data_IF_458831589095
#
_entry.id   IF_458831589095
#
_cell.length_a   1.000
_cell.length_b   1.000
_cell.length_c   1.000
_cell.angle_alpha   90.00
_cell.angle_beta   90.00
_cell.angle_gamma   90.00
#
_symmetry.space_group_name_H-M   'P 1'
#
loop_
_entity.id
_entity.type
_entity.pdbx_description
1 polymer ?
#
# COMPACT_ATOMS: atom_id res chain seq x y z
N UNK A 1 -9.17 -0.76 6.10
CA UNK A 1 -8.00 -0.15 5.13
C UNK A 1 -8.42 0.88 4.40
N UNK A 2 -7.55 1.60 4.61
CA UNK A 2 -7.21 3.01 4.38
C UNK A 2 -6.03 3.87 2.76
N UNK A 3 -6.80 3.73 1.81
CA UNK A 3 -5.80 4.56 0.42
C UNK A 3 -4.95 5.42 1.63
N UNK A 4 -3.88 5.13 1.24
CA UNK A 4 -2.72 5.89 1.28
C UNK A 4 -1.81 6.14 0.36
N UNK A 5 -1.14 6.98 -0.04
CA UNK A 5 -0.16 7.49 -1.20
C UNK A 5 -0.73 8.42 -2.38
N UNK A 6 0.17 8.38 -3.29
CA UNK A 6 -0.45 9.40 -4.84
C UNK A 6 -1.24 8.78 -5.82
N UNK A 7 -2.35 9.29 -5.72
CA UNK A 7 -3.68 9.15 -6.39
C UNK A 7 -3.28 10.01 -7.47
N UNK A 8 -3.67 9.72 -8.74
CA UNK A 8 -4.32 10.77 -9.38
C UNK A 8 -5.39 11.26 -10.90
N UNK A 9 -6.70 10.24 -10.05
CA UNK A 9 -8.12 10.62 -10.19
C UNK A 9 -8.60 12.18 -10.24
N UNK A 10 -9.59 12.26 -11.06
CA UNK A 10 -10.06 13.82 -10.53
C UNK A 10 -10.76 14.24 -9.53
N UNK A 11 -10.31 14.78 -8.83
CA UNK A 11 -10.47 15.11 -7.43
C UNK A 11 -9.89 15.27 -6.39
N UNK A 12 -8.46 13.78 -6.66
CA UNK A 12 -7.55 13.89 -5.80
C UNK A 12 -6.69 14.50 -5.10
N UNK A 13 -6.44 14.85 -3.64
CA UNK A 13 -5.68 15.69 -3.30
C UNK A 13 -4.30 14.86 -2.40
N UNK A 14 -3.11 14.49 -2.72
CA UNK A 14 -2.26 13.74 -2.98
C UNK A 14 -1.73 14.73 -1.37
N UNK A 15 -2.17 15.68 -0.75
CA UNK A 15 -1.47 16.01 0.71
C UNK A 15 -2.69 15.44 2.13
N UNK A 16 -3.58 14.50 1.17
CA UNK A 16 -4.54 13.57 2.14
C UNK A 16 -3.94 12.21 2.43
N UNK A 17 -3.04 11.79 1.32
CA UNK A 17 -2.28 10.44 1.35
C UNK A 17 -1.55 10.07 1.82
N UNK A 18 -1.27 11.41 2.83
CA UNK A 18 0.26 10.90 3.98
C UNK A 18 -0.37 10.11 5.15
N UNK A 19 0.20 8.85 5.13
CA UNK A 19 0.02 8.17 5.95
C UNK A 19 0.25 7.99 7.53
N UNK A 20 0.72 9.55 7.75
CA UNK A 20 0.72 9.86 9.32
C UNK A 20 -0.61 10.98 9.49
N UNK A 21 -1.45 11.11 9.02
CA UNK A 21 -2.64 11.57 9.19
C UNK A 21 -3.63 10.31 10.00
N UNK A 22 -3.31 9.52 9.78
CA UNK A 22 -4.33 8.10 10.47
C UNK A 22 -3.67 7.90 11.99
N UNK A 23 -2.45 8.56 12.49
CA UNK A 23 -1.62 8.79 13.74
C UNK A 23 -2.86 8.74 15.00
N UNK A 24 -4.15 9.70 14.26
CA UNK A 24 -4.94 10.21 15.52
C UNK A 24 -6.17 9.04 15.41
N UNK A 25 -6.40 8.66 14.42
CA UNK A 25 -7.29 7.52 14.39
C UNK A 25 -6.61 5.60 14.99
N UNK A 26 -5.58 5.62 14.56
CA UNK A 26 -4.84 4.56 15.59
C UNK A 26 -4.58 4.98 16.89
N UNK A 27 -4.07 5.82 17.68
CA UNK A 27 -3.77 6.21 19.08
C UNK A 27 -5.85 6.75 19.79
N UNK A 28 -6.31 7.22 19.26
CA UNK A 28 -7.66 7.32 19.95
C UNK A 28 -8.82 6.09 19.37
N UNK A 29 -8.38 4.96 19.04
CA UNK A 29 -9.42 4.07 18.33
C UNK A 29 -8.72 2.70 18.83
N UNK A 30 -9.57 1.53 19.37
CA UNK A 30 -8.59 0.28 18.91
C UNK A 30 -9.34 -0.41 17.76
N UNK A 31 -8.36 -0.40 16.96
CA UNK A 31 -8.79 -0.57 15.64
C UNK A 31 -7.54 -1.18 15.17
N UNK A 32 -7.59 -2.67 13.91
CA UNK A 32 -6.85 -3.05 13.18
C UNK A 32 -6.39 -2.03 11.99
N UNK A 33 -5.61 -1.51 11.67
CA UNK A 33 -5.55 -0.32 10.15
C UNK A 33 -4.53 -1.37 9.18
N UNK A 34 -4.77 -1.01 7.84
CA UNK A 34 -4.40 -1.65 6.90
C UNK A 34 -3.97 -0.21 5.91
N UNK A 35 -2.75 0.00 5.60
CA UNK A 35 -2.89 1.25 4.98
C UNK A 35 -2.13 0.78 3.32
N UNK A 36 -3.08 0.91 2.49
CA UNK A 36 -3.08 0.84 1.48
C UNK A 36 -2.31 1.21 0.57
N UNK A 37 -1.62 0.76 -0.30
CA UNK A 37 -0.32 0.57 -1.29
C UNK A 37 0.84 1.29 -0.57
N UNK A 38 1.13 1.17 0.69
CA UNK A 38 2.46 1.15 1.71
C UNK A 38 2.61 2.63 1.27
N UNK A 39 1.96 3.43 1.41
CA UNK A 39 2.15 5.21 1.06
C UNK A 39 2.93 5.12 0.00
N UNK A 40 3.11 4.67 -1.28
CA UNK A 40 3.46 4.65 -2.61
C UNK A 40 3.07 5.90 -3.16
N UNK A 41 4.21 6.25 -4.14
CA UNK A 41 6.06 6.45 -4.16
C UNK A 41 6.39 7.36 -3.19
N UNK A 42 5.49 8.21 -2.20
CA UNK A 42 6.06 9.45 -1.52
C UNK A 42 6.21 9.26 -0.01
N UNK A 43 5.18 8.37 0.39
CA UNK A 43 5.32 8.58 1.94
C UNK A 43 5.58 6.37 2.39
N UNK A 44 6.25 5.58 1.73
CA UNK A 44 6.77 4.32 2.06
C UNK A 44 7.42 4.35 3.42
N UNK A 45 8.55 5.38 3.70
CA UNK A 45 9.20 5.70 5.41
C UNK A 45 7.72 5.73 6.00
N UNK A 46 6.93 6.86 6.02
CA UNK A 46 6.29 6.88 6.98
C UNK A 46 5.03 5.59 7.28
N UNK A 47 4.84 5.13 6.10
CA UNK A 47 4.12 3.90 6.33
C UNK A 47 4.61 2.71 7.25
N UNK A 48 5.81 2.68 6.78
CA UNK A 48 7.21 1.75 7.29
C UNK A 48 7.39 2.09 8.47
N UNK A 49 7.40 3.75 8.90
CA UNK A 49 7.40 3.55 10.11
C UNK A 49 6.21 2.96 11.37
N UNK A 50 5.25 3.51 10.44
CA UNK A 50 3.58 3.49 11.68
C UNK A 50 3.17 1.45 11.73
N UNK A 51 3.38 0.80 10.93
CA UNK A 51 3.49 -0.53 10.64
C UNK A 51 4.82 -0.99 11.52
N UNK A 52 5.76 -0.44 11.87
CA UNK A 52 6.92 -1.32 12.87
C UNK A 52 6.51 -0.41 13.84
N UNK A 53 6.13 0.70 14.67
CA UNK A 53 5.63 1.08 15.64
C UNK A 53 4.49 0.51 16.31
N UNK A 54 3.72 0.46 15.68
CA UNK A 54 2.48 -0.13 16.16
C UNK A 54 1.70 -1.54 16.07
N UNK A 55 1.04 -2.45 17.39
CA UNK A 55 1.37 -3.85 16.60
C UNK A 55 -0.12 -4.31 15.97
N UNK A 56 -0.99 -3.10 15.50
CA UNK A 56 -2.27 -3.41 15.02
C UNK A 56 -2.49 -2.98 13.57
N UNK A 57 -1.23 -2.21 13.00
CA UNK A 57 -0.96 -1.49 11.71
C UNK A 57 -0.57 -2.81 10.56
N UNK A 58 -0.91 -2.94 9.61
CA UNK A 58 -0.60 -3.28 8.50
C UNK A 58 -0.45 -2.64 7.32
N UNK A 59 0.63 -3.35 6.33
CA UNK A 59 0.81 -2.65 4.88
C UNK A 59 0.19 -3.44 3.82
N UNK A 60 -0.74 -2.70 3.11
CA UNK A 60 -0.97 -3.44 1.69
C UNK A 60 0.10 -3.49 0.99
N UNK A 61 0.21 -4.24 -0.18
CA UNK A 61 1.59 -3.72 -1.13
C UNK A 61 0.96 -3.90 -2.77
N UNK A 62 -0.28 -3.43 -2.98
CA UNK A 62 -0.66 -3.78 -4.39
C UNK A 62 -0.37 -2.20 -5.12
N UNK A 63 -0.03 -2.17 -6.58
CA UNK A 63 0.41 -1.56 -7.34
C UNK A 63 1.89 -1.54 -7.43
N UNK A 64 2.45 -2.67 -6.77
CA UNK A 64 3.76 -3.57 -7.37
C UNK A 64 3.60 -4.33 -7.65
N UNK A 65 4.23 -4.47 -8.73
CA UNK A 65 4.70 -5.93 -9.37
C UNK A 65 5.29 -7.07 -8.13
N UNK A 66 5.27 -8.20 -8.29
CA UNK A 66 5.58 -9.34 -7.25
C UNK A 66 7.25 -8.99 -7.88
N UNK A 67 7.35 -8.75 -8.94
CA UNK A 67 9.13 -9.45 -9.54
C UNK A 67 9.88 -8.02 -8.58
N UNK A 68 9.30 -6.71 -8.80
CA UNK A 68 9.56 -5.50 -7.89
C UNK A 68 9.58 -5.30 -7.15
N UNK A 69 9.01 -6.30 -6.40
CA UNK A 69 8.56 -5.66 -4.71
C UNK A 69 9.89 -5.63 -4.07
N UNK A 70 10.91 -6.14 -3.99
CA UNK A 70 12.18 -6.05 -2.78
C UNK A 70 12.79 -4.67 -3.92
N UNK A 71 12.50 -4.53 -5.20
CA UNK A 71 13.79 -3.92 -5.29
C UNK A 71 12.65 -1.88 -5.11
N UNK A 72 11.20 -1.97 -5.19
CA UNK A 72 10.71 -0.63 -5.09
C UNK A 72 10.51 -0.34 -3.25
N UNK A 73 10.35 -1.62 -2.70
CA UNK A 73 10.18 -1.41 -1.21
C UNK A 73 11.57 -1.47 -0.10
N UNK A 74 12.56 -0.41 0.52
CA UNK A 74 13.49 -0.69 0.74
C UNK A 74 12.76 -1.44 2.42
N UNK A 75 13.67 -2.22 2.84
CA UNK A 75 13.32 -2.95 4.47
C UNK A 75 12.51 -3.93 4.25
N UNK A 76 11.79 -4.33 3.34
CA UNK A 76 10.57 -5.18 3.21
C UNK A 76 11.04 -6.18 4.19
N UNK A 77 11.79 -6.99 4.60
CA UNK A 77 11.84 -7.93 5.17
C UNK A 77 11.69 -7.74 6.83
N UNK A 78 11.91 -6.53 6.97
CA UNK A 78 11.45 -6.51 8.69
C UNK A 78 10.00 -6.05 8.78
N UNK A 79 9.37 -6.10 8.06
CA UNK A 79 7.49 -5.69 8.27
C UNK A 79 7.16 -6.85 7.03
N UNK A 80 7.76 -7.69 6.76
CA UNK A 80 6.94 -8.96 5.75
C UNK A 80 5.89 -9.82 6.11
N UNK A 81 5.76 -9.90 8.17
CA UNK A 81 4.23 -10.23 9.00
C UNK A 81 3.40 -9.28 9.07
N UNK A 82 4.04 -7.99 8.57
CA UNK A 82 2.92 -7.14 8.50
C UNK A 82 2.48 -6.77 7.21
N UNK A 83 2.86 -7.57 6.34
CA UNK A 83 2.36 -7.48 5.15
C UNK A 83 1.38 -7.68 4.25
N UNK A 84 0.38 -7.57 3.06
CA UNK A 84 -0.89 -8.36 2.36
C UNK A 84 -0.09 -7.72 1.26
N UNK A 85 -0.78 -8.81 0.81
CA UNK A 85 -0.87 -8.61 -1.07
C UNK A 85 -1.85 -8.66 -1.82
N UNK A 86 -2.26 -7.59 -2.65
CA UNK A 86 -3.57 -7.21 -3.07
C UNK A 86 -3.16 -7.05 -4.46
N UNK A 87 -3.92 -6.56 -5.32
CA UNK A 87 -4.43 -6.28 -6.74
C UNK A 87 -4.80 -4.60 -7.47
N UNK A 88 -4.83 -4.31 -6.09
CA UNK A 88 -5.90 -2.98 -6.59
C UNK A 88 -6.82 -3.28 -7.71
N UNK A 89 -7.66 -4.32 -8.45
CA UNK A 89 -8.10 -4.28 -9.60
C UNK A 89 -9.21 -3.46 -9.28
N UNK A 90 -9.97 -2.67 -10.25
CA UNK A 90 -9.67 -2.49 -11.59
C UNK A 90 -8.59 -1.42 -11.84
N UNK A 91 -8.19 -0.99 -10.51
CA UNK A 91 -7.09 0.68 -10.95
C UNK A 91 -6.03 0.26 -11.62
N UNK A 92 -4.90 -0.68 -11.21
CA UNK A 92 -4.19 -1.52 -11.64
C UNK A 92 -4.08 -2.37 -12.37
N UNK A 93 -4.41 -2.12 -13.49
CA UNK A 93 -4.74 -3.08 -14.30
C UNK A 93 -3.34 -4.00 -15.23
N UNK A 94 -2.37 -3.77 -14.64
CA UNK A 94 -0.84 -4.34 -15.08
C UNK A 94 -0.53 -5.07 -14.27
N UNK A 95 -1.22 -5.74 -12.98
CA UNK A 95 -1.21 -6.28 -12.07
C UNK A 95 -0.56 -7.97 -12.24
N UNK A 96 -0.06 -8.44 -12.75
CA UNK A 96 -0.22 -9.80 -13.35
C UNK A 96 0.40 -10.97 -12.31
N UNK A 97 -0.60 -11.82 -12.00
CA UNK A 97 0.15 -12.92 -11.16
C UNK A 97 0.90 -13.53 -12.16
N UNK A 98 1.88 -14.12 -11.15
CA UNK A 98 3.27 -14.93 -11.70
C UNK A 98 2.55 -16.39 -12.70
N UNK A 99 2.59 -16.12 -13.81
CA UNK A 99 2.72 -17.50 -14.88
C UNK A 99 1.09 -17.38 -15.33
N UNK A 100 0.73 -16.40 -15.29
CA UNK A 100 -0.44 -16.61 -16.24
C UNK A 100 -0.84 -15.63 -17.67
N UNK A 101 -1.01 -16.27 -18.89
CA UNK A 101 -0.74 -15.23 -19.43
C UNK A 101 -1.63 -14.12 -19.80
N UNK A 102 -1.16 -13.06 -20.43
CA UNK A 102 -1.44 -11.87 -20.48
C UNK A 102 -2.92 -12.22 -21.74
N UNK A 103 -4.34 -11.96 -20.68
CA UNK A 103 -5.30 -11.76 -21.85
C UNK A 103 -5.31 -9.93 -21.66
N UNK A 104 -5.36 -9.92 -22.76
CA UNK A 104 -5.57 -8.81 -23.38
C UNK A 104 -7.30 -8.36 -23.10
N UNK A 105 -7.22 -7.67 -21.79
CA UNK A 105 -8.61 -7.10 -21.42
C UNK A 105 -8.89 -5.82 -22.51
N UNK A 106 -8.88 -6.41 -23.76
CA UNK A 106 -10.14 -5.64 -25.00
C UNK A 106 -11.30 -5.14 -24.31
N UNK A 107 -11.37 -3.90 -23.97
CA UNK A 107 -12.45 -3.14 -24.23
C UNK A 107 -12.70 -2.74 -25.45
#
# INVERSE_FOLDING_TARGET
MFHTGTSLGEGDRNKYGDPILLDDVIKDNNLTVVIAHAGRPLWWDLAFFLARSYPDIYLELSWFLPESLKSYISRLDQVLEKSIYGSDFPSYKEQRLTGHPSRSCNE
#
